data_IF_470113204322
#
_entry.id   IF_470113204322
#
_cell.length_a   1.000
_cell.length_b   1.000
_cell.length_c   1.000
_cell.angle_alpha   90.00
_cell.angle_beta   90.00
_cell.angle_gamma   90.00
#
_symmetry.space_group_name_H-M   'P 1'
#
loop_
_entity.id
_entity.type
_entity.pdbx_description
1 polymer ?
#
# COMPACT_ATOMS: atom_id res chain seq x y z
N UNK A 1 -52.21 55.75 -27.87
CA UNK A 1 -53.00 55.81 -27.08
C UNK A 1 -52.96 54.73 -25.57
N UNK A 2 -52.56 55.10 -24.59
CA UNK A 2 -52.90 54.36 -23.23
C UNK A 2 -52.10 53.27 -23.27
N UNK A 3 -50.98 53.12 -22.23
CA UNK A 3 -50.44 51.90 -21.42
C UNK A 3 -51.58 50.86 -20.76
N UNK A 4 -50.80 49.74 -20.50
CA UNK A 4 -50.82 48.60 -19.00
C UNK A 4 -49.49 48.63 -18.77
N UNK A 5 -49.12 48.71 -17.99
CA UNK A 5 -47.87 48.08 -16.87
C UNK A 5 -48.60 47.18 -16.36
N UNK A 6 -47.90 45.73 -16.73
CA UNK A 6 -47.33 44.30 -16.27
C UNK A 6 -46.39 44.22 -15.39
N UNK A 7 -46.58 44.24 -13.85
CA UNK A 7 -45.51 44.15 -12.75
C UNK A 7 -45.26 42.48 -12.99
N UNK A 8 -43.93 41.93 -13.18
CA UNK A 8 -43.08 40.01 -12.73
C UNK A 8 -43.27 40.70 -11.42
N UNK A 9 -44.10 39.12 -10.98
CA UNK A 9 -43.94 38.77 -10.09
C UNK A 9 -42.00 38.14 -9.29
N UNK A 10 -41.29 38.41 -8.84
CA UNK A 10 -40.35 37.65 -8.37
C UNK A 10 -41.00 36.97 -7.35
N UNK A 11 -40.58 35.10 -8.16
CA UNK A 11 -40.58 34.21 -6.86
C UNK A 11 -39.33 34.05 -6.38
N UNK A 12 -39.62 34.13 -5.00
CA UNK A 12 -38.23 33.96 -4.21
C UNK A 12 -38.58 32.62 -3.74
N UNK A 13 -37.36 31.31 -3.62
CA UNK A 13 -37.63 29.85 -3.52
C UNK A 13 -37.30 30.33 -2.00
N UNK A 14 -38.39 29.59 -1.13
CA UNK A 14 -38.60 29.24 0.64
C UNK A 14 -38.05 28.13 0.43
N UNK A 15 -36.54 27.99 0.82
CA UNK A 15 -35.83 26.68 1.20
C UNK A 15 -35.87 27.15 2.38
N UNK A 16 -37.02 26.12 3.11
CA UNK A 16 -37.16 25.42 4.53
C UNK A 16 -35.96 24.56 4.89
N UNK A 17 -34.83 24.63 5.03
CA UNK A 17 -33.88 23.74 5.73
C UNK A 17 -33.99 23.39 6.96
N UNK A 18 -34.46 22.51 7.65
CA UNK A 18 -34.43 21.89 9.15
C UNK A 18 -33.39 21.96 8.97
N UNK A 19 -32.54 22.76 10.32
CA UNK A 19 -31.57 22.63 10.45
C UNK A 19 -31.62 22.05 11.46
N UNK A 20 -31.43 20.75 11.64
CA UNK A 20 -31.24 19.69 13.21
C UNK A 20 -29.87 20.60 14.09
N UNK A 21 -30.10 21.37 15.21
CA UNK A 21 -29.40 21.93 16.06
C UNK A 21 -28.13 21.10 16.40
N UNK A 22 -27.01 21.77 16.09
CA UNK A 22 -25.76 21.11 16.38
C UNK A 22 -25.64 20.48 17.64
N UNK A 23 -26.21 21.42 18.90
CA UNK A 23 -26.64 21.24 19.95
C UNK A 23 -27.05 19.66 20.29
N UNK A 24 -27.85 19.16 19.37
CA UNK A 24 -28.30 17.58 19.56
C UNK A 24 -27.37 16.81 19.42
N UNK A 25 -26.45 16.59 18.06
CA UNK A 25 -25.26 16.01 18.15
C UNK A 25 -23.91 16.28 18.90
N UNK A 26 -24.06 17.11 19.63
CA UNK A 26 -23.40 17.05 21.06
C UNK A 26 -23.42 16.40 21.87
N UNK A 27 -24.93 16.81 22.50
CA UNK A 27 -25.38 15.80 24.06
C UNK A 27 -25.61 14.59 23.13
N UNK A 28 -25.79 14.10 22.08
CA UNK A 28 -25.38 12.63 21.88
C UNK A 28 -23.95 12.06 22.05
N UNK A 29 -22.91 12.77 21.33
CA UNK A 29 -21.17 12.68 21.50
C UNK A 29 -21.08 12.44 23.30
N UNK A 30 -21.64 13.33 23.79
CA UNK A 30 -21.70 13.33 25.53
C UNK A 30 -22.46 12.13 25.89
N UNK A 31 -23.33 12.18 25.35
CA UNK A 31 -23.52 10.41 26.11
C UNK A 31 -23.28 9.47 25.69
N UNK A 32 -22.59 9.50 24.79
CA UNK A 32 -21.56 8.31 24.21
C UNK A 32 -20.19 7.72 25.21
N UNK A 33 -20.00 9.26 24.65
CA UNK A 33 -18.40 9.24 25.47
C UNK A 33 -18.61 8.90 27.18
N UNK A 34 -19.76 9.46 27.53
CA UNK A 34 -20.24 9.14 29.32
C UNK A 34 -20.69 7.57 29.17
N UNK A 35 -21.48 6.57 28.41
CA UNK A 35 -20.86 4.88 28.06
C UNK A 35 -19.66 4.69 27.83
N UNK A 36 -19.02 4.52 27.10
CA UNK A 36 -18.03 4.35 26.77
C UNK A 36 -17.01 4.76 27.87
N UNK A 37 -16.79 5.68 28.68
CA UNK A 37 -16.02 5.80 30.01
C UNK A 37 -16.82 5.17 30.91
N UNK A 38 -17.72 4.78 31.36
CA UNK A 38 -19.18 4.28 32.23
C UNK A 38 -18.26 2.55 31.84
N UNK A 39 -17.61 2.14 30.99
CA UNK A 39 -17.43 0.80 30.36
C UNK A 39 -16.22 0.74 30.55
N UNK A 40 -15.14 1.77 30.63
CA UNK A 40 -13.72 1.53 30.82
C UNK A 40 -13.63 1.41 32.33
N UNK A 41 -14.38 2.66 33.00
CA UNK A 41 -14.66 2.28 34.61
C UNK A 41 -14.69 0.81 35.08
N UNK A 42 -15.77 -0.11 34.64
CA UNK A 42 -16.42 -1.18 34.62
C UNK A 42 -14.73 -2.34 34.88
N UNK A 43 -14.04 -2.23 33.57
CA UNK A 43 -13.04 -2.81 33.02
C UNK A 43 -12.07 -2.91 34.71
N UNK A 44 -11.57 -1.70 35.33
CA UNK A 44 -10.99 -1.51 36.25
C UNK A 44 -11.28 -2.17 37.45
N UNK A 45 -12.15 -2.94 37.76
CA UNK A 45 -12.84 -3.18 39.29
C UNK A 45 -13.43 -5.10 38.85
N UNK A 46 -12.64 -5.85 38.43
CA UNK A 46 -13.13 -7.34 38.46
C UNK A 46 -11.93 -7.56 39.88
N UNK A 47 -12.52 -8.26 40.65
CA UNK A 47 -12.21 -8.92 42.16
C UNK A 47 -11.64 -10.57 41.52
N UNK A 48 -10.23 -10.74 41.79
CA UNK A 48 -10.06 -12.38 41.89
C UNK A 48 -10.31 -13.14 42.60
N UNK A 49 -11.38 -14.02 41.79
CA UNK A 49 -11.63 -15.40 42.15
C UNK A 49 -11.09 -16.49 41.22
N UNK A 50 -10.62 -17.52 42.00
CA UNK A 50 -10.26 -18.32 41.20
C UNK A 50 -11.12 -19.56 41.07
N UNK A 51 -11.52 -20.37 39.26
CA UNK A 51 -11.98 -21.05 39.84
C UNK A 51 -11.74 -21.83 38.64
N UNK A 52 -11.43 -23.54 39.60
CA UNK A 52 -10.50 -24.66 38.34
C UNK A 52 -11.62 -24.97 37.08
N UNK A 53 -11.46 -24.90 35.87
CA UNK A 53 -11.39 -25.84 34.99
C UNK A 53 -10.78 -26.00 33.75
N UNK A 54 -10.52 -27.43 33.55
CA UNK A 54 -9.48 -26.96 31.85
C UNK A 54 -10.38 -26.93 30.78
N UNK A 55 -9.29 -25.99 30.62
CA UNK A 55 -9.11 -26.29 28.47
C UNK A 55 -7.62 -26.02 28.16
N UNK A 56 -7.69 -26.97 27.41
CA UNK A 56 -6.37 -27.54 26.49
C UNK A 56 -6.12 -26.66 25.84
N UNK A 57 -4.46 -25.63 25.84
CA UNK A 57 -4.42 -24.87 25.08
C UNK A 57 -3.78 -25.57 24.04
N UNK A 58 -4.28 -25.15 22.76
CA UNK A 58 -3.25 -25.43 21.56
C UNK A 58 -2.49 -24.54 20.91
N UNK A 59 -1.12 -25.11 21.76
CA UNK A 59 0.50 -24.02 21.32
C UNK A 59 0.65 -24.29 19.45
N UNK A 60 1.09 -23.61 19.20
CA UNK A 60 1.22 -23.43 17.81
C UNK A 60 3.05 -24.30 17.56
N UNK A 61 3.35 -24.76 16.64
CA UNK A 61 4.40 -25.71 16.54
C UNK A 61 5.53 -24.68 16.35
N UNK A 62 6.58 -25.18 16.95
CA UNK A 62 8.03 -24.05 16.76
C UNK A 62 8.71 -25.23 15.78
N UNK A 63 9.13 -24.75 14.73
CA UNK A 63 9.98 -25.54 13.27
C UNK A 63 11.60 -25.41 14.05
N UNK A 64 11.92 -26.86 15.02
CA UNK A 64 13.22 -26.92 15.02
C UNK A 64 13.15 -28.80 13.71
N UNK A 65 14.16 -28.44 13.15
CA UNK A 65 14.62 -30.15 12.57
C UNK A 65 14.92 -31.23 13.27
N UNK A 66 14.47 -32.34 12.87
CA UNK A 66 15.47 -33.42 13.01
C UNK A 66 15.00 -34.54 12.20
N UNK A 67 15.86 -35.03 11.53
CA UNK A 67 15.92 -36.11 10.57
C UNK A 67 15.68 -37.68 11.09
N UNK A 68 15.02 -38.27 9.98
CA UNK A 68 15.25 -40.04 9.89
C UNK A 68 13.90 -40.57 9.62
N UNK A 69 14.50 -41.45 8.91
CA UNK A 69 13.36 -42.52 8.86
C UNK A 69 11.72 -42.91 8.39
N UNK A 70 11.79 -42.67 7.35
CA UNK A 70 11.57 -44.36 6.70
C UNK A 70 9.60 -44.87 6.54
N UNK A 71 9.05 -44.44 5.23
CA UNK A 71 8.18 -45.31 5.50
C UNK A 71 7.54 -44.71 4.25
N UNK A 72 6.85 -45.41 3.07
CA UNK A 72 6.69 -45.34 1.57
C UNK A 72 5.20 -44.78 1.62
N UNK A 73 4.97 -43.70 1.10
CA UNK A 73 3.89 -43.22 0.75
C UNK A 73 3.92 -42.05 -0.40
N UNK A 74 3.23 -41.83 -1.27
CA UNK A 74 3.48 -40.80 -2.22
C UNK A 74 3.37 -39.63 -2.32
N UNK A 75 4.67 -38.77 -2.17
CA UNK A 75 4.73 -37.21 -1.63
C UNK A 75 3.87 -36.62 -2.41
N UNK A 76 2.70 -36.56 -2.15
CA UNK A 76 1.97 -35.02 -3.11
C UNK A 76 1.96 -33.94 -1.96
N UNK A 77 3.17 -33.32 -2.85
CA UNK A 77 3.69 -32.48 -1.96
C UNK A 77 3.11 -31.28 -2.47
N UNK A 78 2.15 -30.79 -1.92
CA UNK A 78 1.29 -30.10 -1.66
C UNK A 78 1.50 -28.70 -0.97
N UNK A 79 2.72 -27.85 -1.47
CA UNK A 79 3.30 -26.53 -1.02
C UNK A 79 1.67 -26.29 -1.19
N UNK A 80 0.83 -25.94 -0.53
CA UNK A 80 -0.33 -25.02 -0.77
C UNK A 80 0.19 -23.90 -0.67
N UNK A 81 0.42 -22.97 -1.95
CA UNK A 81 0.70 -21.60 -2.21
C UNK A 81 -0.13 -20.89 -1.31
N UNK A 82 -0.18 -20.54 -0.38
CA UNK A 82 -1.29 -19.60 0.73
C UNK A 82 -2.04 -18.52 -0.18
N UNK A 83 -2.60 -18.75 -0.72
CA UNK A 83 -3.56 -17.72 -1.27
C UNK A 83 -4.18 -16.43 0.10
N UNK A 84 -3.71 -15.36 -0.06
CA UNK A 84 -4.10 -14.03 0.71
C UNK A 84 -5.31 -13.25 0.02
N UNK A 85 -4.83 -13.00 -1.24
CA UNK A 85 -5.54 -11.99 -1.85
C UNK A 85 -6.51 -12.96 -3.27
N UNK A 86 -7.79 -12.72 -3.59
CA UNK A 86 -8.53 -12.53 -4.81
C UNK A 86 -7.75 -11.82 -6.07
N UNK A 87 -7.20 -12.16 -6.91
CA UNK A 87 -6.81 -11.66 -7.62
C UNK A 87 -7.73 -11.35 -8.82
N UNK A 88 -8.68 -11.65 -9.15
CA UNK A 88 -9.91 -11.40 -10.10
C UNK A 88 -10.43 -10.08 -9.23
N UNK A 89 -10.91 -10.02 -7.77
CA UNK A 89 -11.67 -8.95 -7.44
C UNK A 89 -10.67 -8.04 -7.53
N UNK A 90 -9.23 -8.17 -7.02
CA UNK A 90 -8.62 -7.16 -7.53
C UNK A 90 -8.22 -6.45 -8.78
N UNK A 91 -8.37 -7.10 -9.79
CA UNK A 91 -8.48 -6.73 -11.18
C UNK A 91 -9.76 -6.03 -11.32
N UNK A 92 -11.05 -6.39 -10.64
CA UNK A 92 -12.37 -5.20 -10.82
C UNK A 92 -12.18 -4.31 -9.77
N UNK A 93 -11.43 -4.14 -8.70
CA UNK A 93 -11.01 -2.89 -8.65
C UNK A 93 -9.98 -2.26 -8.75
N UNK A 94 -9.32 -2.80 -9.70
CA UNK A 94 -8.62 -1.88 -10.79
C UNK A 94 -9.30 -1.28 -12.02
N UNK A 95 -9.97 -1.89 -12.48
CA UNK A 95 -10.60 -1.88 -13.51
C UNK A 95 -12.05 -0.54 -13.06
N UNK A 96 -12.20 -0.65 -11.66
CA UNK A 96 -13.14 0.16 -11.20
C UNK A 96 -12.25 1.47 -11.21
N UNK A 97 -11.50 1.48 -10.82
CA UNK A 97 -9.97 2.68 -10.59
C UNK A 97 -9.68 3.65 -11.57
N UNK A 98 -9.64 2.74 -12.55
CA UNK A 98 -9.70 3.46 -13.90
C UNK A 98 -10.75 4.52 -14.42
N UNK A 99 -11.77 4.00 -14.14
CA UNK A 99 -13.27 4.59 -14.21
C UNK A 99 -13.17 6.02 -13.06
N UNK A 100 -12.57 5.88 -11.94
CA UNK A 100 -13.03 7.10 -10.86
C UNK A 100 -11.75 7.51 -10.82
N UNK A 101 -10.62 7.38 -11.63
CA UNK A 101 -9.23 8.55 -11.58
C UNK A 101 -9.12 8.97 -12.94
N UNK A 102 -10.00 8.45 -14.17
CA UNK A 102 -9.57 8.87 -15.38
C UNK A 102 -9.51 10.64 -15.67
N UNK A 103 -9.52 11.15 -14.82
CA UNK A 103 -9.58 13.01 -14.83
C UNK A 103 -8.90 13.81 -13.75
N UNK A 104 -8.39 12.41 -12.46
CA UNK A 104 -8.05 13.38 -11.11
C UNK A 104 -6.78 12.48 -10.82
N UNK A 105 -5.89 13.81 -10.93
CA UNK A 105 -4.34 13.51 -10.68
C UNK A 105 -4.54 13.88 -8.77
N UNK A 106 -3.99 12.54 -8.32
CA UNK A 106 -4.02 12.07 -7.19
C UNK A 106 -2.71 13.14 -6.31
N UNK A 107 -2.38 13.36 -5.70
CA UNK A 107 -1.36 14.32 -5.06
C UNK A 107 -0.08 12.75 -4.05
N UNK A 108 -1.01 11.94 -3.50
CA UNK A 108 -0.58 11.32 -2.62
C UNK A 108 0.23 9.94 -3.78
N UNK A 109 -1.24 9.86 -4.89
CA UNK A 109 -0.10 8.38 -5.65
C UNK A 109 1.38 9.74 -6.52
N UNK A 110 0.94 10.72 -6.74
CA UNK A 110 2.17 11.71 -7.53
C UNK A 110 3.13 11.71 -6.36
N UNK A 111 2.91 12.15 -4.94
CA UNK A 111 3.95 12.19 -3.90
C UNK A 111 5.08 11.10 -3.83
N UNK A 112 4.30 9.53 -4.03
CA UNK A 112 4.89 8.31 -3.94
C UNK A 112 5.73 8.22 -5.20
N UNK A 113 5.09 8.33 -6.60
CA UNK A 113 6.02 8.15 -7.80
C UNK A 113 6.70 9.20 -7.78
N UNK A 114 6.95 10.42 -7.58
CA UNK A 114 8.06 11.61 -7.69
C UNK A 114 8.93 11.06 -6.50
N UNK A 115 8.77 10.78 -5.30
CA UNK A 115 10.22 9.88 -4.43
C UNK A 115 10.34 8.84 -5.04
N UNK A 116 9.86 7.38 -5.53
CA UNK A 116 10.79 6.25 -6.54
C UNK A 116 11.09 6.89 -7.21
N UNK A 117 10.40 7.80 -8.10
CA UNK A 117 11.72 8.46 -9.61
C UNK A 117 13.01 8.89 -9.58
N UNK A 118 12.87 10.02 -8.09
CA UNK A 118 13.97 10.83 -7.29
C UNK A 118 15.06 9.93 -7.44
N UNK A 119 15.15 8.67 -7.20
CA UNK A 119 16.25 7.68 -7.29
C UNK A 119 16.94 7.36 -8.56
N UNK A 120 16.48 7.60 -9.69
CA UNK A 120 16.91 7.72 -10.87
C UNK A 120 17.96 8.81 -11.05
N UNK A 121 17.73 9.91 -10.45
CA UNK A 121 18.56 10.86 -10.75
C UNK A 121 19.79 10.66 -10.25
N UNK A 122 19.99 9.70 -8.82
CA UNK A 122 21.33 9.44 -8.09
C UNK A 122 21.82 8.75 -8.78
N UNK A 123 21.25 8.25 -9.66
CA UNK A 123 21.88 6.77 -11.07
C UNK A 123 22.56 7.60 -12.05
N UNK A 124 23.98 7.60 -12.18
CA UNK A 124 24.96 7.99 -13.16
C UNK A 124 24.30 7.63 -14.64
N UNK A 125 23.48 6.24 -14.54
CA UNK A 125 24.01 5.20 -15.50
C UNK A 125 22.22 5.60 -16.40
N UNK A 126 21.96 5.45 -17.86
CA UNK A 126 20.75 5.62 -18.50
C UNK A 126 20.53 4.44 -18.35
N UNK A 127 18.66 4.00 -18.47
CA UNK A 127 18.27 2.73 -18.43
C UNK A 127 16.95 2.87 -19.59
N UNK A 128 17.81 2.57 -21.08
CA UNK A 128 17.25 2.98 -22.61
C UNK A 128 15.77 2.04 -22.28
N UNK A 129 15.80 0.60 -21.98
CA UNK A 129 14.68 0.42 -21.52
C UNK A 129 13.90 0.01 -20.30
N UNK A 130 12.47 0.75 -19.55
CA UNK A 130 12.32 0.38 -18.55
C UNK A 130 10.72 -0.85 -18.58
N UNK A 131 9.95 -0.86 -17.50
CA UNK A 131 8.84 -1.87 -17.18
C UNK A 131 8.77 -1.35 -15.86
N UNK A 132 7.00 -0.69 -16.15
CA UNK A 132 6.36 -0.05 -15.32
C UNK A 132 5.17 -1.47 -14.62
N UNK A 133 5.08 -1.66 -13.50
CA UNK A 133 4.25 -2.33 -13.19
C UNK A 133 3.29 -2.03 -12.09
N UNK A 134 1.81 -2.16 -12.41
CA UNK A 134 0.87 -1.85 -11.85
C UNK A 134 0.70 -1.01 -10.82
N UNK A 135 -0.07 -0.93 -10.03
CA UNK A 135 -0.42 0.24 -9.06
C UNK A 135 -0.53 1.89 -9.68
N UNK A 136 0.77 2.86 -9.70
CA UNK A 136 0.25 4.31 -9.97
C UNK A 136 1.02 4.53 -11.32
N UNK A 137 0.66 3.81 -12.24
CA UNK A 137 1.18 3.90 -13.77
C UNK A 137 0.85 5.26 -14.17
N UNK A 138 -0.23 5.88 -14.14
CA UNK A 138 -0.43 6.85 -14.61
C UNK A 138 0.59 8.03 -14.04
N UNK A 139 0.61 8.13 -12.36
CA UNK A 139 1.62 8.75 -11.82
C UNK A 139 2.90 8.67 -12.39
N UNK A 140 3.20 7.26 -12.66
CA UNK A 140 4.74 7.22 -13.24
C UNK A 140 5.09 7.66 -14.40
N UNK A 141 4.03 7.28 -15.51
CA UNK A 141 4.31 7.90 -16.86
C UNK A 141 4.43 9.53 -17.39
N UNK A 142 3.66 10.29 -15.90
CA UNK A 142 3.44 11.63 -16.04
C UNK A 142 4.75 12.21 -15.43
N UNK A 143 5.13 11.65 -14.21
CA UNK A 143 6.28 12.24 -13.24
C UNK A 143 7.49 11.75 -14.09
N UNK A 144 8.16 10.59 -15.07
CA UNK A 144 8.93 10.53 -15.38
C UNK A 144 10.04 11.68 -15.67
N UNK A 145 9.53 12.73 -16.90
CA UNK A 145 10.16 14.15 -17.05
C UNK A 145 11.41 13.61 -17.69
N UNK A 146 11.85 12.45 -18.42
CA UNK A 146 13.14 12.09 -19.27
C UNK A 146 14.15 11.38 -18.41
N UNK A 147 13.62 11.56 -16.88
CA UNK A 147 14.61 10.61 -15.76
C UNK A 147 15.19 9.52 -16.22
N UNK A 148 16.35 9.00 -16.08
CA UNK A 148 17.20 8.01 -15.81
C UNK A 148 17.35 7.53 -17.62
N UNK A 149 17.26 8.63 -18.75
CA UNK A 149 17.38 8.36 -19.84
C UNK A 149 16.24 7.07 -20.65
N UNK A 150 15.20 6.94 -19.91
CA UNK A 150 14.76 6.04 -20.34
C UNK A 150 13.75 6.32 -22.11
N UNK A 151 14.10 5.79 -23.13
CA UNK A 151 13.61 5.71 -24.52
C UNK A 151 12.36 4.81 -24.82
N UNK A 152 12.67 3.82 -24.03
CA UNK A 152 11.47 3.11 -24.14
C UNK A 152 10.23 2.42 -22.76
N UNK A 153 9.19 2.64 -22.94
CA UNK A 153 8.29 2.36 -21.40
C UNK A 153 7.80 0.73 -21.70
N UNK A 154 7.64 0.20 -21.24
CA UNK A 154 6.46 -0.99 -21.43
C UNK A 154 5.67 -0.73 -19.82
N UNK A 155 4.19 -0.42 -19.87
CA UNK A 155 3.56 -0.06 -18.99
C UNK A 155 2.66 -1.28 -18.83
N UNK A 156 2.58 -2.26 -17.37
CA UNK A 156 1.98 -3.23 -17.27
C UNK A 156 1.23 -3.57 -16.01
N UNK A 157 -0.22 -3.86 -16.42
CA UNK A 157 -1.45 -3.69 -15.37
C UNK A 157 -2.08 -5.37 -15.71
N UNK A 158 -2.96 -5.94 -14.65
CA UNK A 158 -3.98 -6.73 -15.16
C UNK A 158 -5.22 -6.37 -15.23
N UNK A 159 -5.66 -4.98 -15.01
CA UNK A 159 -6.51 -4.14 -15.75
C UNK A 159 -6.94 -3.53 -16.97
N UNK A 160 -7.42 -4.57 -18.11
CA UNK A 160 -7.40 -3.63 -19.77
C UNK A 160 -8.09 -2.44 -19.45
N UNK A 161 -8.65 -1.71 -18.53
CA UNK A 161 -9.23 -0.54 -18.20
C UNK A 161 -8.59 0.20 -17.81
N UNK A 162 -7.81 -0.29 -16.87
CA UNK A 162 -6.06 1.09 -16.37
C UNK A 162 -5.46 1.42 -17.38
N UNK A 163 -5.05 -0.11 -18.17
CA UNK A 163 -3.93 0.30 -19.69
C UNK A 163 -4.80 1.36 -20.54
N UNK A 164 -6.08 0.90 -21.16
CA UNK A 164 -6.70 1.83 -21.54
C UNK A 164 -6.78 3.24 -21.38
N UNK A 165 -6.92 3.44 -19.86
CA UNK A 165 -6.93 5.17 -19.46
C UNK A 165 -5.55 5.17 -19.14
N UNK A 166 -4.52 4.84 -19.21
CA UNK A 166 -3.20 5.14 -19.66
C UNK A 166 -2.87 5.46 -21.23
N UNK A 167 -3.43 4.87 -21.92
CA UNK A 167 -3.07 4.93 -23.39
C UNK A 167 -3.73 6.32 -23.93
N UNK A 168 -4.91 6.42 -23.56
CA UNK A 168 -6.24 7.07 -23.87
C UNK A 168 -5.54 8.80 -23.16
N UNK A 169 -5.06 8.71 -21.98
CA UNK A 169 -4.28 10.14 -21.74
C UNK A 169 -3.41 10.17 -22.43
N UNK A 170 -3.63 11.58 -23.17
CA UNK A 170 -3.07 12.22 -23.90
C UNK A 170 -1.83 13.38 -23.02
N UNK A 171 -0.36 12.29 -23.08
CA UNK A 171 0.50 13.18 -22.62
C UNK A 171 1.88 13.49 -23.76
N UNK A 172 2.13 14.88 -24.08
CA UNK A 172 3.78 15.14 -25.15
C UNK A 172 4.84 14.27 -24.31
N UNK A 173 4.85 12.89 -24.21
CA UNK A 173 5.99 12.04 -23.78
C UNK A 173 6.78 11.84 -24.98
N UNK A 174 8.08 11.83 -25.00
CA UNK A 174 9.00 12.24 -25.66
C UNK A 174 9.64 10.04 -25.47
N UNK A 175 8.58 9.53 -24.79
CA UNK A 175 9.33 8.01 -24.59
C UNK A 175 8.21 7.56 -25.23
N UNK A 176 9.04 6.27 -26.05
CA UNK A 176 8.14 5.10 -26.79
C UNK A 176 7.49 3.85 -25.51
N UNK A 177 6.22 4.41 -25.45
CA UNK A 177 5.21 3.67 -24.66
C UNK A 177 4.52 2.75 -25.27
N UNK A 178 4.60 1.66 -25.01
CA UNK A 178 4.06 0.53 -25.12
C UNK A 178 3.07 -0.04 -24.20
N UNK A 179 1.83 -1.28 -24.02
CA UNK A 179 1.09 -1.36 -22.94
C UNK A 179 0.99 -2.88 -23.52
N UNK A 180 0.97 -3.77 -21.47
CA UNK A 180 0.26 -4.13 -22.33
C UNK A 180 -0.22 -4.94 -20.95
N UNK A 181 -1.15 -5.94 -21.07
CA UNK A 181 -2.03 -6.34 -19.69
C UNK A 181 -1.39 -7.30 -19.75
N UNK A 182 -1.08 -7.85 -18.26
CA UNK A 182 -0.20 -9.09 -17.85
C UNK A 182 -0.50 -9.09 -16.22
N UNK A 183 0.14 -10.40 -15.78
CA UNK A 183 -0.29 -10.44 -14.08
C UNK A 183 1.32 -10.48 -13.71
N UNK A 184 1.64 -9.60 -13.06
CA UNK A 184 2.92 -9.62 -12.07
C UNK A 184 3.37 -10.64 -11.45
N UNK A 185 2.26 -11.57 -10.78
CA UNK A 185 2.65 -12.91 -10.32
C UNK A 185 3.30 -14.01 -11.53
N UNK A 186 3.18 -13.50 -12.65
CA UNK A 186 3.55 -14.36 -14.06
C UNK A 186 4.12 -13.64 -15.17
N UNK A 187 4.74 -13.23 -14.48
CA UNK A 187 5.38 -12.02 -15.95
C UNK A 187 5.84 -12.10 -16.96
N UNK A 188 5.42 -11.61 -18.10
CA UNK A 188 5.28 -11.72 -19.50
C UNK A 188 6.47 -11.55 -20.04
N UNK A 189 7.46 -11.48 -19.35
CA UNK A 189 8.50 -10.50 -20.19
C UNK A 189 9.56 -11.46 -20.54
N UNK A 190 10.42 -10.91 -21.50
CA UNK A 190 11.63 -12.00 -21.64
C UNK A 190 13.00 -11.62 -20.88
N UNK A 191 13.23 -12.62 -20.35
CA UNK A 191 14.59 -12.60 -19.34
C UNK A 191 15.85 -12.04 -20.41
N UNK A 192 16.53 -11.28 -19.01
CA UNK A 192 17.50 -9.98 -19.94
C UNK A 192 17.18 -9.25 -20.92
N UNK A 193 16.02 -8.71 -20.77
CA UNK A 193 15.74 -8.33 -21.60
C UNK A 193 15.27 -6.42 -21.28
N UNK A 194 14.74 -6.09 -19.85
CA UNK A 194 14.78 -4.75 -19.91
C UNK A 194 15.75 -4.34 -18.88
N UNK A 195 16.43 -2.91 -18.76
CA UNK A 195 16.97 -2.61 -18.26
C UNK A 195 16.80 -1.57 -16.78
N UNK A 196 15.51 -1.43 -16.59
CA UNK A 196 14.88 -0.78 -15.38
C UNK A 196 13.74 -1.44 -15.05
N UNK A 197 12.81 -2.24 -13.98
CA UNK A 197 11.81 -2.39 -13.07
C UNK A 197 11.27 -1.24 -12.47
N UNK A 198 9.95 -0.83 -12.55
CA UNK A 198 9.57 0.15 -11.61
C UNK A 198 7.83 -0.50 -11.03
N UNK A 199 7.67 -0.47 -9.99
CA UNK A 199 6.74 -0.57 -9.50
C UNK A 199 6.02 0.05 -8.45
N UNK A 200 5.21 0.87 -8.46
CA UNK A 200 4.52 2.05 -7.52
C UNK A 200 3.25 2.08 -7.42
N UNK A 201 3.42 1.06 -5.83
CA UNK A 201 2.10 0.91 -5.39
C UNK A 201 1.44 -0.79 -5.85
N UNK A 202 1.76 -1.63 -6.48
CA UNK A 202 1.19 -2.61 -7.42
C UNK A 202 1.74 -3.76 -6.26
N UNK A 203 2.73 -4.29 -6.08
CA UNK A 203 3.55 -5.76 -5.47
C UNK A 203 2.71 -5.86 -4.23
N UNK A 204 2.28 -5.07 -3.52
CA UNK A 204 1.90 -5.65 -2.22
C UNK A 204 0.76 -6.50 -2.20
N UNK A 205 -0.65 -6.21 -3.32
CA UNK A 205 -1.87 -7.35 -3.63
C UNK A 205 -0.99 -8.95 -4.63
N UNK A 206 0.28 -9.06 -4.39
CA UNK A 206 0.78 -10.92 -5.02
C UNK A 206 0.60 -11.72 -3.79
N UNK A 207 0.35 -12.19 -3.83
CA UNK A 207 0.10 -13.79 -3.20
C UNK A 207 1.62 -14.20 -2.81
N UNK A 208 2.54 -14.22 -4.45
CA UNK A 208 3.63 -14.87 -3.74
C UNK A 208 4.83 -12.87 -4.05
N UNK A 209 4.83 -12.50 -3.57
CA UNK A 209 5.36 -11.50 -3.69
C UNK A 209 6.78 -11.46 -3.64
N UNK A 210 7.82 -12.36 -3.19
CA UNK A 210 9.25 -13.11 -3.65
C UNK A 210 9.01 -13.98 -4.94
N UNK A 211 8.12 -14.38 -5.28
CA UNK A 211 8.42 -15.24 -6.53
C UNK A 211 8.19 -14.29 -8.10
N UNK A 212 7.53 -13.37 -7.18
CA UNK A 212 6.81 -11.89 -8.48
C UNK A 212 8.41 -11.00 -8.59
N UNK A 213 9.25 -10.89 -7.44
CA UNK A 213 10.47 -10.06 -7.39
C UNK A 213 11.44 -10.91 -7.62
N UNK A 214 11.85 -12.33 -7.82
CA UNK A 214 12.91 -12.88 -8.41
C UNK A 214 12.15 -12.92 -10.24
N UNK A 215 10.96 -12.86 -10.35
CA UNK A 215 10.72 -12.90 -11.88
C UNK A 215 11.63 -11.29 -12.42
N UNK A 216 11.12 -10.76 -11.67
CA UNK A 216 11.42 -8.93 -11.60
C UNK A 216 12.80 -8.99 -12.09
N UNK A 217 13.64 -9.88 -10.66
CA UNK A 217 15.17 -9.91 -11.54
C UNK A 217 15.64 -10.74 -12.85
N UNK A 218 14.64 -11.51 -13.32
CA UNK A 218 15.50 -12.44 -13.83
C UNK A 218 15.01 -12.10 -15.25
N UNK A 219 14.06 -10.55 -15.79
CA UNK A 219 13.60 -9.73 -16.80
C UNK A 219 14.78 -8.94 -16.88
N UNK A 220 15.46 -8.30 -15.72
CA UNK A 220 16.47 -7.48 -15.87
C UNK A 220 17.72 -7.51 -16.17
N UNK A 221 18.59 -7.14 -17.45
CA UNK A 221 19.84 -7.49 -17.74
C UNK A 221 20.33 -7.19 -16.54
N UNK A 222 21.75 -7.76 -16.71
CA UNK A 222 22.75 -7.66 -15.39
C UNK A 222 23.39 -6.24 -15.66
N UNK A 223 23.68 -5.49 -14.26
CA UNK A 223 23.55 -4.04 -13.87
C UNK A 223 22.10 -3.32 -14.03
N UNK A 224 20.89 -4.53 -13.82
CA UNK A 224 19.61 -3.84 -14.32
C UNK A 224 19.44 -3.26 -13.04
N UNK A 225 18.43 -2.12 -12.57
CA UNK A 225 18.07 -1.55 -11.50
C UNK A 225 16.12 -1.87 -11.32
N UNK A 226 16.15 -2.29 -9.99
CA UNK A 226 14.53 -2.69 -9.86
C UNK A 226 14.50 -1.87 -8.78
N UNK A 227 13.32 -0.79 -8.66
CA UNK A 227 12.49 -0.20 -7.98
C UNK A 227 11.28 -0.14 -7.83
N UNK A 228 10.71 -0.28 -6.64
CA UNK A 228 9.54 -0.46 -6.11
C UNK A 228 8.95 0.18 -4.67
N UNK A 229 8.20 0.76 -4.77
CA UNK A 229 6.95 1.39 -3.60
C UNK A 229 5.74 0.32 -2.89
N UNK A 230 5.76 -0.10 -1.62
CA UNK A 230 4.84 -1.05 -1.40
C UNK A 230 4.42 -0.52 -0.11
N UNK A 231 2.83 -0.25 0.41
CA UNK A 231 2.40 -0.24 1.23
C UNK A 231 2.65 -0.85 2.44
N UNK A 232 2.96 -0.21 3.68
CA UNK A 232 4.05 -0.98 5.07
C UNK A 232 2.58 -1.30 5.99
N UNK A 233 3.44 -1.78 6.98
CA UNK A 233 2.40 -2.09 8.52
C UNK A 233 1.02 -1.27 8.82
N UNK A 234 2.38 0.01 9.03
CA UNK A 234 1.36 1.35 9.52
C UNK A 234 0.60 2.07 8.90
N UNK A 235 0.33 1.73 7.83
CA UNK A 235 -0.58 2.31 6.81
C UNK A 235 -1.81 1.95 6.99
N UNK A 236 -2.67 2.89 7.21
CA UNK A 236 -4.66 3.32 7.76
C UNK A 236 -4.46 2.40 9.08
N UNK A 237 -3.35 2.80 10.27
CA UNK A 237 -3.72 2.58 11.20
C UNK A 237 -4.89 2.63 12.17
N UNK A 238 -5.41 4.20 12.08
CA UNK A 238 -6.27 4.83 12.24
C UNK A 238 -7.23 4.04 11.91
N UNK A 239 -7.76 3.67 10.88
CA UNK A 239 -8.55 3.06 10.22
C UNK A 239 -9.05 1.61 10.95
N UNK A 240 -7.79 0.89 10.47
CA UNK A 240 -7.96 -0.69 11.31
C UNK A 240 -8.04 -0.46 12.57
N UNK A 241 -8.07 0.47 13.51
CA UNK A 241 -8.26 0.62 15.02
C UNK A 241 -9.71 1.06 14.88
N UNK A 242 -10.46 1.75 14.09
CA UNK A 242 -11.56 1.96 14.37
C UNK A 242 -12.80 0.95 13.33
N UNK A 243 -12.41 0.38 12.25
CA UNK A 243 -13.17 -1.47 12.18
C UNK A 243 -12.89 -2.31 13.36
N UNK A 244 -11.97 -2.53 13.72
CA UNK A 244 -11.87 -3.31 14.68
C UNK A 244 -12.53 -3.36 16.44
N UNK A 245 -12.82 -1.76 16.45
CA UNK A 245 -13.71 -1.40 17.29
C UNK A 245 -14.95 -1.72 16.89
N UNK A 246 -15.06 -1.27 16.18
CA UNK A 246 -16.75 -0.88 15.34
C UNK A 246 -17.35 -2.69 15.46
N UNK A 247 -16.89 -3.39 14.35
CA UNK A 247 -16.69 -5.12 14.69
C UNK A 247 -16.52 -5.55 15.89
N UNK A 248 -16.04 -5.11 16.93
CA UNK A 248 -16.45 -5.49 18.37
C UNK A 248 -17.44 -5.59 19.18
N UNK A 249 -17.65 -4.35 18.71
CA UNK A 249 -19.09 -4.04 19.42
C UNK A 249 -20.34 -4.14 18.67
N UNK A 250 -20.69 -4.12 17.47
CA UNK A 250 -21.80 -4.67 16.56
C UNK A 250 -21.70 -5.95 16.52
N UNK A 251 -20.92 -7.04 16.13
CA UNK A 251 -20.90 -8.17 15.65
C UNK A 251 -20.32 -8.98 16.73
N UNK A 252 -19.54 -8.46 17.60
CA UNK A 252 -19.09 -10.14 18.78
C UNK A 252 -17.71 -10.61 18.22
N UNK A 253 -17.36 -9.55 17.06
CA UNK A 253 -15.90 -10.52 16.46
C UNK A 253 -15.42 -9.38 15.77
N UNK A 254 -14.38 -10.05 15.00
CA UNK A 254 -13.12 -8.83 13.99
C UNK A 254 -13.79 -9.59 12.45
N UNK A 255 -13.57 -8.64 11.53
CA UNK A 255 -13.22 -9.21 10.09
C UNK A 255 -12.50 -8.67 9.46
N UNK A 256 -11.23 -9.13 8.84
CA UNK A 256 -10.79 -8.73 7.93
C UNK A 256 -10.88 -7.34 7.23
N UNK A 257 -10.56 -6.59 7.40
CA UNK A 257 -10.73 -5.17 6.30
C UNK A 257 -9.94 -4.27 5.80
N UNK A 258 -8.78 -4.63 5.93
CA UNK A 258 -7.57 -4.14 5.58
C UNK A 258 -6.64 -5.37 5.15
N UNK A 259 -5.99 -4.94 4.13
CA UNK A 259 -4.85 -5.74 3.72
C UNK A 259 -3.79 -6.05 4.85
N UNK A 260 -3.11 -7.31 4.85
CA UNK A 260 -1.60 -7.53 5.70
C UNK A 260 -1.00 -6.21 5.09
N UNK A 261 0.33 -6.00 5.51
CA UNK A 261 0.58 -5.41 4.89
C UNK A 261 2.24 -5.69 5.60
N UNK A 262 3.51 -5.42 4.64
CA UNK A 262 4.77 -5.44 5.04
C UNK A 262 5.11 -4.62 5.90
N UNK A 263 5.87 -5.48 6.92
CA UNK A 263 6.53 -4.96 8.22
C UNK A 263 8.36 -4.13 7.13
N UNK A 264 8.99 -3.00 7.22
CA UNK A 264 10.11 -2.83 7.12
C UNK A 264 11.40 -3.46 7.26
N UNK A 265 11.59 -3.95 8.35
CA UNK A 265 12.40 -5.54 8.35
C UNK A 265 12.06 -6.83 7.19
N UNK A 266 10.78 -7.02 7.16
CA UNK A 266 10.43 -7.97 5.69
C UNK A 266 10.94 -7.30 4.39
N UNK A 267 11.04 -6.25 3.77
CA UNK A 267 11.24 -5.56 2.96
C UNK A 267 13.14 -5.72 2.61
N UNK A 268 13.73 -5.77 4.00
CA UNK A 268 15.00 -6.02 3.04
C UNK A 268 15.16 -7.57 2.69
N UNK A 269 14.43 -8.41 3.88
CA UNK A 269 14.91 -9.93 3.41
C UNK A 269 13.67 -10.27 2.13
N UNK A 270 13.41 -9.90 1.57
CA UNK A 270 12.17 -10.16 0.75
C UNK A 270 13.56 -9.71 -0.47
N UNK A 271 13.89 -8.82 -0.83
CA UNK A 271 15.15 -8.06 -1.77
C UNK A 271 16.14 -9.17 -1.50
N UNK A 272 16.75 -9.40 -0.69
CA UNK A 272 17.49 -10.25 -0.18
C UNK A 272 17.48 -11.93 -0.82
N UNK A 273 16.34 -12.46 -0.15
CA UNK A 273 15.78 -13.61 -0.97
C UNK A 273 15.37 -13.61 -2.21
N UNK A 274 14.94 -12.35 -3.06
CA UNK A 274 14.83 -12.32 -4.77
C UNK A 274 16.37 -12.36 -5.22
N UNK A 275 17.29 -12.17 -4.34
CA UNK A 275 18.78 -12.28 -4.74
C UNK A 275 19.13 -10.88 -5.27
N UNK A 276 18.23 -9.58 -5.07
CA UNK A 276 18.85 -8.40 -5.50
C UNK A 276 19.96 -8.27 -4.95
N UNK A 277 21.22 -7.64 -5.78
CA UNK A 277 22.21 -6.89 -5.08
C UNK A 277 22.56 -5.62 -4.63
N UNK A 278 23.23 -4.96 -3.66
CA UNK A 278 22.74 -3.74 -3.65
C UNK A 278 21.36 -3.23 -2.54
N UNK A 279 20.93 -4.12 -1.69
CA UNK A 279 19.51 -3.64 -1.51
C UNK A 279 19.02 -2.61 -0.71
N UNK A 280 18.44 -1.47 -0.64
CA UNK A 280 18.28 -0.30 -0.66
C UNK A 280 16.87 -0.62 -0.16
N UNK A 281 16.81 0.02 1.35
CA UNK A 281 15.13 0.22 1.50
C UNK A 281 15.17 1.46 2.29
N UNK A 282 13.90 2.26 2.26
CA UNK A 282 13.74 3.45 2.89
C UNK A 282 12.12 3.30 3.19
N UNK A 283 11.95 4.42 4.12
CA UNK A 283 10.46 4.66 4.88
C UNK A 283 9.90 5.62 4.93
N UNK A 284 9.04 6.48 4.33
CA UNK A 284 8.37 7.45 4.59
C UNK A 284 7.10 7.43 5.17
N UNK A 285 6.61 8.35 5.66
CA UNK A 285 4.76 8.25 6.07
C UNK A 285 4.40 9.48 6.02
N UNK A 286 3.47 9.05 5.05
CA UNK A 286 2.53 10.09 4.26
C UNK A 286 1.32 10.35 5.07
N UNK A 287 0.79 11.39 6.12
CA UNK A 287 -0.28 11.59 7.29
C UNK A 287 -0.96 12.65 6.12
N UNK A 288 -2.55 12.20 5.17
CA UNK A 288 -2.89 12.39 4.69
C UNK A 288 -4.41 12.90 5.15
N UNK A 289 -4.85 14.34 5.42
CA UNK A 289 -5.84 14.97 5.60
C UNK A 289 -7.27 14.61 4.92
N UNK A 290 -8.56 13.58 5.63
CA UNK A 290 -9.57 13.57 4.86
C UNK A 290 -10.59 14.64 5.37
N UNK A 291 -11.63 15.15 4.84
CA UNK A 291 -12.73 15.63 5.71
C UNK A 291 -13.99 14.63 6.32
N UNK A 292 -14.01 13.78 6.62
CA UNK A 292 -14.35 12.43 6.47
C UNK A 292 -13.89 11.19 6.13
N UNK A 293 -14.16 10.40 7.15
CA UNK A 293 -14.12 8.42 6.94
C UNK A 293 -14.77 8.45 5.75
N UNK A 294 -15.49 8.71 4.75
CA UNK A 294 -16.31 8.71 3.63
C UNK A 294 -15.71 8.85 2.48
N UNK A 295 -15.06 10.81 2.89
CA UNK A 295 -13.89 10.82 1.70
C UNK A 295 -12.53 10.04 1.56
N UNK A 296 -12.23 9.41 2.60
CA UNK A 296 -11.25 8.39 2.79
C UNK A 296 -11.24 7.02 2.41
N UNK A 297 -12.35 6.63 1.62
CA UNK A 297 -12.85 5.27 1.50
C UNK A 297 -13.07 5.39 -0.35
N UNK A 298 -13.55 6.83 -0.28
CA UNK A 298 -13.80 7.09 -1.87
C UNK A 298 -12.63 7.38 -2.58
N UNK A 299 -11.12 7.56 -2.03
CA UNK A 299 -10.05 7.84 -2.40
C UNK A 299 -9.30 6.51 -2.52
N UNK A 300 -9.61 5.59 -1.70
CA UNK A 300 -9.18 3.73 -1.43
C UNK A 300 -9.75 3.28 -2.32
N UNK A 301 -10.79 3.67 -2.80
CA UNK A 301 -11.50 3.02 -4.14
C UNK A 301 -11.12 3.84 -5.76
N UNK A 302 -11.01 4.85 -5.40
CA UNK A 302 -9.99 5.43 -6.41
C UNK A 302 -8.57 5.14 -6.98
N UNK A 303 -8.07 4.78 -5.65
CA UNK A 303 -7.02 4.40 -5.87
C UNK A 303 -6.79 2.53 -6.17
N UNK A 304 -8.05 2.27 -6.12
CA UNK A 304 -7.73 0.86 -6.70
C UNK A 304 -7.92 -0.14 -5.36
N UNK A 305 -7.16 0.50 -3.92
CA UNK A 305 -6.77 -0.13 -2.83
C UNK A 305 -7.96 -0.70 -1.84
N UNK A 306 -8.83 -1.14 -2.49
CA UNK A 306 -10.12 -1.95 -1.65
C UNK A 306 -9.90 -3.46 -1.55
N UNK A 307 -10.47 -3.51 -0.43
CA UNK A 307 -10.03 -4.88 0.25
C UNK A 307 -10.53 -6.51 -0.47
N UNK A 308 -9.26 -6.43 -1.16
CA UNK A 308 -9.47 -8.11 -1.65
C UNK A 308 -9.19 -9.01 -1.16
N UNK A 309 -9.12 -9.60 0.21
CA UNK A 309 -8.57 -10.36 1.22
C UNK A 309 -9.75 -11.96 0.54
N UNK A 310 -8.95 -13.00 0.59
CA UNK A 310 -10.30 -14.55 0.05
C UNK A 310 -11.11 -14.68 1.32
N UNK A 311 -10.62 -14.51 2.59
CA UNK A 311 -11.03 -15.21 3.74
C UNK A 311 -12.31 -13.50 4.40
N UNK A 312 -12.73 -12.78 3.43
CA UNK A 312 -13.16 -11.29 3.98
C UNK A 312 -14.55 -11.82 4.18
N UNK A 313 -15.59 -10.56 5.26
CA UNK A 313 -16.25 -10.41 4.85
C UNK A 313 -17.13 -10.14 3.23
N UNK A 314 -17.86 -10.62 3.11
CA UNK A 314 -18.57 -9.73 1.22
C UNK A 314 -19.62 -8.80 1.74
N UNK A 315 -20.37 -9.06 2.93
CA UNK A 315 -21.62 -7.87 3.40
C UNK A 315 -20.64 -6.83 4.54
N UNK A 316 -20.54 -5.97 4.35
CA UNK A 316 -20.76 -4.52 5.14
C UNK A 316 -22.23 -4.61 5.90
N UNK A 317 -22.37 -4.51 7.26
CA UNK A 317 -23.56 -4.44 7.70
C UNK A 317 -23.28 -2.84 7.78
N UNK A 318 -24.69 -2.07 7.46
CA UNK A 318 -24.49 -0.51 7.45
C UNK A 318 -24.21 0.29 9.01
N UNK A 319 -24.68 -0.41 9.98
CA UNK A 319 -24.85 -0.43 11.69
C UNK A 319 -23.27 -0.27 11.84
N UNK A 320 -22.46 -1.29 11.39
CA UNK A 320 -21.41 -1.43 11.57
C UNK A 320 -20.14 -0.58 10.69
N UNK A 321 -20.78 -0.23 9.34
CA UNK A 321 -19.95 1.05 8.73
C UNK A 321 -20.53 2.28 9.63
N UNK A 322 -21.64 3.23 9.62
CA UNK A 322 -21.73 3.85 10.93
C UNK A 322 -20.86 4.08 11.93
N UNK A 323 -21.09 3.19 12.42
CA UNK A 323 -20.02 2.76 14.03
C UNK A 323 -19.00 3.14 13.73
N UNK A 324 -17.97 2.94 12.78
CA UNK A 324 -16.82 2.98 12.08
C UNK A 324 -16.54 4.21 11.70
N UNK A 325 -17.08 4.87 11.14
CA UNK A 325 -16.84 5.92 11.00
C UNK A 325 -17.06 6.88 11.90
N UNK A 326 -18.16 6.93 12.83
CA UNK A 326 -18.23 7.68 14.38
C UNK A 326 -17.47 7.31 15.18
N UNK A 327 -16.51 5.92 15.33
CA UNK A 327 -15.77 5.77 15.95
C UNK A 327 -14.18 6.54 15.42
N UNK A 328 -13.80 6.44 13.99
CA UNK A 328 -12.91 6.70 13.37
C UNK A 328 -12.83 8.56 13.68
N UNK A 329 -14.12 9.38 13.36
CA UNK A 329 -13.96 10.74 13.84
C UNK A 329 -14.03 11.08 15.62
N UNK A 330 -14.40 10.13 16.63
CA UNK A 330 -14.29 10.39 17.89
C UNK A 330 -12.96 10.44 18.09
N UNK A 331 -12.08 9.31 17.79
CA UNK A 331 -10.87 9.07 18.34
C UNK A 331 -9.81 9.65 17.06
N UNK A 332 -9.98 10.17 16.03
CA UNK A 332 -8.60 10.35 15.06
C UNK A 332 -9.17 11.83 15.09
N UNK A 333 -10.67 12.47 14.76
CA UNK A 333 -10.35 13.91 13.90
C UNK A 333 -9.87 15.02 15.33
N UNK A 334 -8.91 15.96 14.49
CA UNK A 334 -8.72 17.00 14.59
C UNK A 334 -8.94 18.30 14.84
N UNK A 335 -8.95 19.18 15.09
CA UNK A 335 -9.07 20.30 15.68
C UNK A 335 -10.18 20.90 14.29
N UNK A 336 -9.31 20.54 13.26
CA UNK A 336 -10.11 21.17 11.90
C UNK A 336 -11.24 20.43 11.82
N UNK A 337 -11.89 19.61 11.88
CA UNK A 337 -13.04 18.45 11.74
C UNK A 337 -12.48 17.76 10.66
N UNK A 338 -11.19 17.73 10.33
CA UNK A 338 -10.75 16.51 9.30
C UNK A 338 -10.66 15.50 10.28
N UNK A 339 -9.85 14.44 9.18
CA UNK A 339 -9.44 12.98 9.70
C UNK A 339 -8.17 12.55 8.91
N UNK A 340 -7.42 11.78 10.22
CA UNK A 340 -6.23 11.84 9.09
C UNK A 340 -6.25 10.52 8.91
N UNK A 341 -5.35 10.11 7.89
CA UNK A 341 -4.65 8.37 7.65
C UNK A 341 -3.26 8.57 7.02
N UNK A 342 -2.99 7.71 7.82
CA UNK A 342 -1.67 7.24 7.88
C UNK A 342 -1.08 6.26 6.50
N UNK A 343 -0.63 6.81 6.03
CA UNK A 343 -0.09 5.39 5.02
C UNK A 343 1.58 5.92 5.20
N UNK A 344 2.16 4.43 5.34
CA UNK A 344 3.39 3.88 5.60
C UNK A 344 4.05 3.39 4.14
N UNK A 345 4.98 4.24 3.13
CA UNK A 345 5.56 3.53 2.41
C UNK A 345 7.13 2.99 2.37
N UNK A 346 7.22 1.81 2.12
CA UNK A 346 8.54 1.31 2.07
C UNK A 346 8.63 1.37 0.32
N UNK A 347 9.82 2.00 0.42
CA UNK A 347 10.49 2.00 -1.14
C UNK A 347 11.98 0.85 -0.63
N UNK A 348 11.83 0.23 -2.09
CA UNK A 348 12.52 -0.88 -2.11
C UNK A 348 13.98 -0.35 -3.41
N UNK A 349 15.19 -0.46 -3.36
CA UNK A 349 15.85 -0.58 -4.34
C UNK A 349 16.39 -1.68 -4.42
N UNK A 350 16.89 -2.56 -5.67
CA UNK A 350 17.90 -3.51 -5.77
C UNK A 350 18.71 -3.81 -7.09
N UNK A 351 19.82 -4.45 -7.26
CA UNK A 351 20.28 -4.34 -8.33
C UNK A 351 20.51 -5.64 -8.81
N UNK A 352 20.41 -5.77 -10.35
CA UNK A 352 20.74 -7.36 -10.76
C UNK A 352 22.30 -7.42 -10.76
N UNK A 353 22.76 -8.57 -10.33
CA UNK A 353 24.25 -8.88 -9.87
C UNK A 353 25.16 -8.33 -11.64
N UNK A 354 25.76 -8.05 -11.25
CA UNK A 354 27.19 -7.28 -12.46
C UNK A 354 28.28 -7.39 -11.69
N UNK A 355 29.48 -7.41 -12.70
CA UNK A 355 30.91 -8.43 -11.93
C UNK A 355 31.36 -6.07 -11.48
N UNK A 356 30.45 -5.23 -12.42
CA UNK A 356 30.56 -3.64 -11.84
C UNK A 356 30.43 -3.58 -10.38
N UNK A 357 29.76 -4.30 -9.87
CA UNK A 357 29.32 -4.07 -8.28
C UNK A 357 30.30 -4.16 -7.29
N UNK A 358 30.44 -3.44 -6.12
CA UNK A 358 31.36 -3.71 -5.46
C UNK A 358 31.07 -5.19 -4.27
N UNK A 359 31.91 -5.99 -4.74
CA UNK A 359 31.83 -7.28 -4.10
C UNK A 359 32.00 -7.21 -2.48
N UNK A 360 30.97 -7.46 -1.91
CA UNK A 360 31.27 -7.40 0.00
C UNK A 360 32.63 -8.19 0.05
N UNK A 361 33.34 -7.16 0.67
CA UNK A 361 35.06 -8.10 0.99
C UNK A 361 34.37 -9.22 2.05
N UNK A 362 35.28 -10.18 1.79
CA UNK A 362 35.13 -11.41 2.66
C UNK A 362 35.74 -10.80 4.27
N UNK A 363 34.83 -11.44 5.19
CA UNK A 363 35.06 -10.84 6.52
C UNK A 363 36.34 -11.55 7.29
N UNK A 364 36.82 -10.83 7.98
CA UNK A 364 38.57 -10.48 7.95
C UNK A 364 39.71 -9.90 7.10
N UNK A 365 38.75 -9.38 5.66
CA UNK A 365 39.90 -9.37 4.80
C UNK A 365 40.10 -7.60 4.88
N UNK A 366 39.98 -7.34 5.90
CA UNK A 366 40.41 -6.05 6.37
C UNK A 366 41.65 -5.41 6.28
N UNK A 367 42.53 -5.15 5.32
CA UNK A 367 43.56 -4.51 5.04
C UNK A 367 44.46 -3.51 5.26
N UNK A 368 43.50 -2.96 6.26
CA UNK A 368 43.94 -1.62 6.80
C UNK A 368 43.12 -1.51 8.51
N UNK A 369 44.14 -1.40 9.32
CA UNK A 369 44.06 -1.49 11.02
C UNK A 369 43.50 0.45 11.14
N UNK A 370 42.49 0.60 11.89
CA UNK A 370 42.03 1.52 12.71
C UNK A 370 43.22 2.33 13.17
N UNK A 371 44.68 1.60 13.67
CA UNK A 371 46.34 2.37 13.75
C UNK A 371 46.70 2.86 12.89
N UNK A 372 46.52 2.21 11.67
CA UNK A 372 46.88 2.70 9.94
C UNK A 372 46.41 4.40 9.66
N UNK A 373 44.93 4.11 9.73
CA UNK A 373 44.60 5.59 9.47
C UNK A 373 44.48 6.31 10.58
N UNK A 374 44.55 6.31 11.62
CA UNK A 374 45.12 7.05 13.05
C UNK A 374 46.90 8.14 12.41
N UNK A 375 47.55 7.02 12.09
CA UNK A 375 48.51 7.70 11.41
C UNK A 375 48.34 8.40 10.25
N UNK A 376 47.13 7.71 9.49
CA UNK A 376 47.61 9.02 7.87
C UNK A 376 46.60 10.55 8.02
N UNK A 377 45.97 9.99 8.98
CA UNK A 377 45.14 11.46 9.40
C UNK A 377 44.97 11.71 10.76
N UNK A 378 46.05 11.55 11.62
CA UNK A 378 46.27 12.11 12.68
C UNK A 378 47.85 12.78 13.17
N UNK A 379 48.52 13.04 11.88
CA UNK A 379 49.80 13.95 11.63
C UNK A 379 49.52 15.45 11.24
N UNK A 380 48.72 15.80 11.64
CA UNK A 380 48.41 17.71 12.06
C UNK A 380 47.76 18.04 13.38
N UNK A 381 48.99 17.60 14.91
CA UNK A 381 48.65 18.35 15.40
C UNK A 381 50.05 19.42 15.96
#
# INVERSE_FOLDING_TARGET
>A
VAGCEGRLPQTKPRNTVRRFPVERRKREREREMRRINSLFGRIGRVSEKPTKNSHTFFAAPSFSTDGGYGGGGEFQQSSSRVKIFDRDLKRIHRDRAAWLSRHKNDTFLDAVAENLLDRLEDCKKSFPSALCLGGSLAAVKRLLRGRGGIEKLIMMDTSYDMIKSCRDAQEDSLVETSYLVGDEEFLPIKESSVDLIISSLGLHWTNDLPGSMIQCKLALKPDGLFLAAILGGETLKELRIACTLAHMEREGGISPRLSPLAQVRDAGNLLTRAGFSLPGVDVDEYVVKYKSALDLIDHLRAMGETNALLHRNKILNRETALATAAIYDSMFATEDGTVPATFQVIYMTGWREHSSHPQAKRRGSATVSFTDLQKQFGGQS
#
